data_IF_316907785122
#
_entry.id   IF_316907785122
#
_cell.length_a   1.000
_cell.length_b   1.000
_cell.length_c   1.000
_cell.angle_alpha   90.00
_cell.angle_beta   90.00
_cell.angle_gamma   90.00
#
_symmetry.space_group_name_H-M   'P 1'
#
loop_
_entity.id
_entity.type
_entity.pdbx_description
1 polymer ?
#
# COMPACT_ATOMS: atom_id res chain seq x y z
N UNK A 1 5.25 -37.30 -4.95
CA UNK A 1 4.58 -36.77 -4.65
C UNK A 1 5.09 -34.99 -5.03
N UNK A 2 4.49 -34.12 -5.81
CA UNK A 2 5.41 -33.30 -5.89
C UNK A 2 4.33 -32.16 -5.36
N UNK A 3 4.65 -31.66 -3.84
CA UNK A 3 4.50 -30.58 -3.20
C UNK A 3 4.87 -29.21 -4.12
N UNK A 4 3.71 -29.12 -4.82
CA UNK A 4 3.89 -27.74 -5.13
C UNK A 4 3.88 -26.84 -4.29
N UNK A 5 4.78 -26.03 -4.08
CA UNK A 5 4.91 -24.75 -2.97
C UNK A 5 4.51 -23.49 -3.63
N UNK A 6 3.52 -22.60 -3.19
CA UNK A 6 3.54 -21.77 -4.01
C UNK A 6 4.16 -21.25 -4.14
N UNK A 7 4.84 -20.74 -5.23
CA UNK A 7 6.17 -19.81 -5.86
C UNK A 7 5.37 -18.44 -4.99
N UNK A 8 7.01 -17.73 -3.92
CA UNK A 8 6.94 -16.56 -3.24
C UNK A 8 6.88 -15.34 -3.95
N UNK A 9 6.11 -15.40 -4.17
CA UNK A 9 6.06 -13.64 -5.21
C UNK A 9 6.18 -12.34 -4.07
N UNK A 10 7.73 -12.49 -4.18
CA UNK A 10 8.43 -11.43 -3.30
C UNK A 10 7.97 -10.02 -3.69
N UNK A 11 6.88 -9.64 -2.55
CA UNK A 11 6.50 -8.25 -2.85
C UNK A 11 7.77 -7.45 -2.43
N UNK A 12 8.31 -6.71 -3.77
CA UNK A 12 9.41 -6.32 -3.65
C UNK A 12 8.55 -4.39 -3.13
N UNK A 13 9.44 -4.31 -2.09
CA UNK A 13 8.73 -2.57 -1.06
C UNK A 13 10.32 -1.65 -2.17
N UNK A 14 9.79 -0.56 -2.31
CA UNK A 14 10.47 0.37 -3.03
C UNK A 14 11.58 0.54 -1.60
N UNK A 15 12.76 0.69 -2.88
CA UNK A 15 14.25 1.04 -2.18
C UNK A 15 13.77 2.19 -1.38
N UNK A 16 15.01 2.91 -0.62
CA UNK A 16 15.36 3.93 -0.11
C UNK A 16 14.93 5.31 -1.13
N UNK A 17 14.03 6.29 -0.89
CA UNK A 17 14.28 7.21 -1.59
C UNK A 17 13.18 6.83 -3.08
N UNK A 18 13.02 5.51 -3.55
CA UNK A 18 12.21 5.23 -4.76
C UNK A 18 10.82 6.09 -3.99
N UNK A 19 9.68 6.60 -5.85
CA UNK A 19 8.96 6.79 -5.41
C UNK A 19 7.75 6.77 -6.10
N UNK A 20 6.47 5.88 -5.93
CA UNK A 20 5.85 5.07 -6.50
C UNK A 20 5.00 5.90 -6.80
N UNK A 21 4.14 5.93 -7.52
CA UNK A 21 2.56 6.45 -7.95
C UNK A 21 1.96 5.12 -7.59
N UNK A 22 0.99 5.28 -6.44
CA UNK A 22 0.22 4.52 -6.14
C UNK A 22 -1.43 4.65 -6.08
N UNK A 23 -1.92 3.56 -6.44
CA UNK A 23 -4.01 3.76 -6.25
C UNK A 23 -4.30 2.81 -5.11
N UNK A 24 -4.90 3.47 -4.18
CA UNK A 24 -5.52 2.60 -2.95
C UNK A 24 -5.90 2.01 -3.34
N UNK A 25 -6.36 1.03 -2.97
CA UNK A 25 -7.42 -0.67 -3.36
C UNK A 25 -8.07 -0.92 -2.02
N UNK A 26 -7.80 -0.82 -0.90
CA UNK A 26 -8.36 -1.12 0.34
C UNK A 26 -7.39 -0.63 1.57
N UNK A 27 -8.31 -0.39 2.63
CA UNK A 27 -7.40 0.04 3.93
C UNK A 27 -8.51 -1.08 5.01
N UNK A 28 -7.50 -1.76 5.50
CA UNK A 28 -8.21 -2.88 6.81
C UNK A 28 -7.35 -2.80 8.31
N UNK A 29 -7.99 -3.04 9.33
CA UNK A 29 -7.20 -2.93 10.40
C UNK A 29 -7.08 -5.02 10.40
N UNK A 30 -5.85 -5.04 11.15
CA UNK A 30 -5.38 -6.53 10.68
C UNK A 30 -4.45 -6.55 12.28
N UNK A 31 -4.81 -7.53 13.09
CA UNK A 31 -4.16 -8.08 13.93
C UNK A 31 -2.69 -9.36 13.43
N UNK A 32 -1.22 -8.84 13.85
CA UNK A 32 -0.41 -9.03 13.35
C UNK A 32 0.70 -9.78 14.33
N UNK A 33 1.37 -9.96 14.70
CA UNK A 33 2.16 -11.07 15.28
C UNK A 33 3.63 -11.36 14.64
N UNK A 34 4.23 -11.64 15.52
CA UNK A 34 6.08 -11.65 14.72
C UNK A 34 6.31 -13.29 15.40
N UNK A 35 5.91 -14.14 14.26
CA UNK A 35 6.66 -15.42 14.60
C UNK A 35 8.23 -15.81 14.58
N UNK A 36 8.50 -16.21 15.72
CA UNK A 36 9.84 -16.50 15.75
C UNK A 36 10.26 -17.53 14.74
N UNK A 37 9.51 -18.87 14.68
CA UNK A 37 9.75 -20.07 13.83
C UNK A 37 10.15 -19.50 12.66
N UNK A 38 9.33 -18.69 11.97
CA UNK A 38 9.33 -18.19 10.55
C UNK A 38 10.43 -16.69 10.29
N UNK A 39 10.85 -16.14 11.64
CA UNK A 39 11.47 -15.14 11.52
C UNK A 39 10.94 -13.84 10.80
N UNK A 40 9.58 -13.64 10.73
CA UNK A 40 9.19 -12.75 10.38
C UNK A 40 7.36 -12.37 10.56
N UNK A 41 6.50 -11.48 10.55
CA UNK A 41 5.40 -10.77 11.17
C UNK A 41 4.50 -12.06 10.28
N UNK A 42 3.21 -12.87 10.63
CA UNK A 42 2.08 -13.31 10.15
C UNK A 42 1.16 -12.30 10.75
N UNK A 43 0.09 -12.41 9.26
CA UNK A 43 -1.12 -12.00 9.87
C UNK A 43 -2.24 -13.10 10.50
N UNK A 44 -2.43 -12.73 11.78
CA UNK A 44 -3.48 -13.42 12.63
C UNK A 44 -4.88 -13.26 11.89
N UNK A 45 -5.28 -14.24 11.56
CA UNK A 45 -7.28 -14.51 11.16
C UNK A 45 -7.54 -15.80 12.12
N UNK A 46 -8.65 -16.06 11.93
CA UNK A 46 -9.76 -17.18 12.65
C UNK A 46 -9.70 -18.41 11.97
N UNK A 47 -9.07 -18.63 11.29
CA UNK A 47 -8.39 -19.89 10.65
C UNK A 47 -7.33 -20.49 11.57
N UNK A 48 -6.37 -19.80 12.32
CA UNK A 48 -5.28 -19.84 13.11
C UNK A 48 -5.44 -20.83 13.60
N UNK A 49 -5.31 -21.88 14.40
CA UNK A 49 -5.18 -22.55 15.58
C UNK A 49 -4.57 -22.10 16.78
N UNK A 50 -5.13 -22.55 17.78
CA UNK A 50 -4.81 -21.38 19.07
C UNK A 50 -3.34 -21.71 19.99
N UNK A 51 -2.95 -23.00 19.43
CA UNK A 51 -1.78 -22.90 20.05
C UNK A 51 -0.35 -21.97 18.83
N UNK A 52 -0.91 -22.01 17.93
CA UNK A 52 0.00 -21.70 16.72
C UNK A 52 0.48 -19.62 17.11
N UNK A 53 -1.29 -19.61 17.54
CA UNK A 53 -1.41 -17.64 17.68
C UNK A 53 -0.52 -17.51 19.26
N UNK A 54 -0.21 -18.46 20.21
CA UNK A 54 0.14 -18.92 21.77
C UNK A 54 1.22 -18.24 21.33
N UNK A 55 2.38 -19.06 20.28
CA UNK A 55 3.65 -18.94 20.05
C UNK A 55 3.93 -17.91 19.22
N UNK A 56 3.06 -17.09 19.34
CA UNK A 56 3.58 -15.32 18.30
C UNK A 56 4.09 -14.67 19.52
N UNK A 57 4.85 -13.89 18.75
CA UNK A 57 5.58 -12.41 19.78
C UNK A 57 4.95 -10.99 19.08
N UNK A 58 4.74 -10.34 20.21
CA UNK A 58 4.94 -8.46 19.42
C UNK A 58 3.40 -8.55 18.61
N UNK A 59 2.38 -9.19 19.32
CA UNK A 59 0.95 -9.36 18.53
C UNK A 59 0.34 -7.48 18.61
N UNK A 60 -0.10 -7.27 17.70
CA UNK A 60 -0.81 -5.79 17.62
C UNK A 60 -1.22 -5.60 16.74
N UNK A 61 -2.25 -4.54 16.81
CA UNK A 61 -2.87 -4.44 15.56
C UNK A 61 -2.03 -3.14 15.07
N UNK A 62 -2.25 -3.36 13.69
CA UNK A 62 -1.59 -2.10 12.31
C UNK A 62 -2.93 -1.82 11.49
N UNK A 63 -2.91 -0.77 10.84
CA UNK A 63 -3.50 -0.45 9.94
C UNK A 63 -2.67 -0.98 8.08
N UNK A 64 -3.58 -1.60 7.30
CA UNK A 64 -2.97 -2.31 6.17
C UNK A 64 -3.50 -1.58 4.94
N UNK A 65 -2.89 -0.82 4.72
CA UNK A 65 -3.04 0.03 2.93
C UNK A 65 -2.43 -1.38 2.17
N UNK A 66 -3.83 -1.99 1.22
CA UNK A 66 -3.25 -2.58 0.12
C UNK A 66 -3.02 -1.08 -0.77
N UNK A 67 -2.52 -1.10 -1.77
CA UNK A 67 -2.15 -0.43 -3.24
C UNK A 67 -1.74 -1.23 -3.86
N UNK A 68 -1.87 -0.33 -5.34
CA UNK A 68 -1.48 -0.91 -6.84
C UNK A 68 -0.33 0.23 -7.28
N UNK A 69 0.53 -0.55 -7.39
CA UNK A 69 1.98 0.29 -7.89
C UNK A 69 1.70 0.11 -9.47
N UNK A 70 1.26 1.38 -9.83
CA UNK A 70 0.98 1.92 -11.23
C UNK A 70 2.03 1.84 -12.23
N UNK A 71 3.46 1.90 -12.13
CA UNK A 71 4.02 1.64 -12.91
C UNK A 71 5.00 0.35 -13.16
N UNK A 72 4.58 -0.62 -11.95
CA UNK A 72 4.91 -1.94 -11.99
C UNK A 72 4.55 -3.15 -12.14
N UNK A 73 3.17 -2.45 -11.92
CA UNK A 73 1.67 -3.54 -12.05
C UNK A 73 1.89 -4.62 -11.28
N UNK A 74 2.17 -3.84 -9.57
CA UNK A 74 2.59 -4.78 -8.58
C UNK A 74 1.17 -4.62 -7.51
N UNK A 75 0.67 -5.59 -6.70
CA UNK A 75 -0.17 -5.07 -5.73
C UNK A 75 1.14 -5.05 -4.31
N UNK A 76 1.15 -3.94 -4.01
CA UNK A 76 1.54 -3.98 -2.23
C UNK A 76 0.51 -4.11 -0.98
N UNK A 77 0.89 -4.03 0.37
CA UNK A 77 0.78 -4.32 1.03
C UNK A 77 2.12 -3.41 2.51
N UNK A 78 0.99 -2.16 2.63
CA UNK A 78 2.01 -1.20 3.43
C UNK A 78 1.22 -1.42 5.11
N UNK A 79 2.15 -2.08 5.86
CA UNK A 79 2.28 -2.02 7.27
C UNK A 79 2.49 -0.84 7.74
N UNK A 80 1.39 -0.10 8.68
CA UNK A 80 1.73 1.31 9.21
C UNK A 80 1.47 1.47 10.83
N UNK A 81 2.44 2.44 11.06
CA UNK A 81 2.66 2.71 12.91
C UNK A 81 1.90 3.79 12.66
N UNK A 82 1.23 3.76 14.24
CA UNK A 82 0.65 5.18 14.46
C UNK A 82 0.63 6.39 13.81
N UNK A 83 2.12 7.20 13.81
CA UNK A 83 2.59 7.76 13.02
C UNK A 83 2.34 7.71 11.46
N UNK A 84 2.71 6.70 11.26
CA UNK A 84 2.44 6.68 9.23
C UNK A 84 0.74 5.94 9.44
N UNK A 85 0.47 5.83 9.86
CA UNK A 85 -1.34 5.90 9.85
C UNK A 85 -2.00 7.65 9.77
N UNK A 86 -1.48 8.31 10.93
CA UNK A 86 -2.14 9.70 11.08
C UNK A 86 -1.49 10.65 9.73
N UNK A 87 -0.04 10.20 8.97
CA UNK A 87 0.40 11.39 7.85
C UNK A 87 -0.18 10.49 6.79
N UNK A 88 -0.83 9.45 6.56
CA UNK A 88 -1.35 8.48 5.40
C UNK A 88 -2.58 9.36 5.35
N UNK A 89 -3.53 8.95 6.74
CA UNK A 89 -4.75 9.87 6.26
C UNK A 89 -5.21 11.18 6.35
N UNK A 90 -4.02 12.00 6.26
CA UNK A 90 -3.85 13.30 6.04
C UNK A 90 -3.79 13.13 4.45
N UNK A 91 -2.83 12.65 3.90
CA UNK A 91 -2.71 12.78 2.32
C UNK A 91 -4.07 11.99 2.03
N UNK A 92 -4.97 11.10 2.53
CA UNK A 92 -5.73 10.10 1.63
C UNK A 92 -7.32 11.51 2.10
N UNK A 93 -7.26 11.89 2.84
CA UNK A 93 -8.11 12.67 3.02
C UNK A 93 -8.24 13.58 1.77
N UNK A 94 -7.02 14.42 1.45
CA UNK A 94 -6.94 15.40 0.52
C UNK A 94 -6.91 14.77 -0.94
N UNK A 95 -6.50 13.39 -0.80
CA UNK A 95 -7.39 13.14 -2.12
C UNK A 95 -8.49 12.45 -2.27
N UNK A 96 -9.14 12.30 -1.48
CA UNK A 96 -10.57 11.67 -1.46
C UNK A 96 -10.89 13.22 -1.40
N UNK A 97 -11.34 14.27 -1.02
CA UNK A 97 -11.39 16.07 -1.44
C UNK A 97 -11.06 16.78 -2.31
N UNK A 98 -9.85 16.11 -3.26
CA UNK A 98 -9.46 16.59 -4.40
C UNK A 98 -8.89 15.52 -6.19
N UNK A 99 -9.54 14.83 -5.61
CA UNK A 99 -8.63 14.00 -6.45
C UNK A 99 -7.49 13.98 -6.24
N UNK A 100 -6.77 13.59 -8.16
CA UNK A 100 -4.77 13.80 -8.04
C UNK A 100 -4.23 12.32 -7.54
N UNK A 101 -3.52 12.21 -7.44
CA UNK A 101 -2.31 10.97 -7.54
C UNK A 101 -1.59 10.93 -5.96
N UNK A 102 -1.48 9.79 -5.23
CA UNK A 102 -0.66 9.87 -4.09
C UNK A 102 0.65 9.14 -4.49
N UNK A 103 1.59 9.53 -3.87
CA UNK A 103 3.33 8.47 -4.08
C UNK A 103 3.41 7.94 -2.83
N UNK A 104 3.80 6.94 -2.93
CA UNK A 104 4.65 6.39 -1.91
C UNK A 104 6.06 6.51 -1.84
N UNK A 105 6.92 6.40 -0.77
CA UNK A 105 8.45 6.06 -0.81
C UNK A 105 8.69 5.42 0.81
N UNK A 106 9.84 4.87 0.81
CA UNK A 106 10.30 4.68 1.37
C UNK A 106 11.89 5.53 2.02
N UNK A 107 11.55 5.70 3.22
CA UNK A 107 12.69 6.58 4.17
C UNK A 107 13.50 6.02 5.17
N UNK A 108 14.65 5.97 5.51
CA UNK A 108 15.23 5.64 6.49
C UNK A 108 15.39 6.69 7.60
N UNK A 109 15.09 6.14 8.57
CA UNK A 109 14.94 6.93 9.61
C UNK A 109 15.73 6.09 10.89
N UNK A 110 16.88 6.78 11.19
CA UNK A 110 18.04 6.20 12.25
C UNK A 110 17.97 4.67 11.64
N UNK A 111 17.64 3.68 12.56
CA UNK A 111 17.57 2.20 11.96
C UNK A 111 16.38 1.77 11.08
N UNK A 112 15.18 2.54 11.55
CA UNK A 112 13.81 1.84 10.87
C UNK A 112 13.79 2.72 9.55
N UNK A 113 13.16 1.27 8.27
CA UNK A 113 12.75 1.98 7.38
C UNK A 113 11.14 3.13 7.84
N UNK A 114 10.75 3.94 7.57
CA UNK A 114 9.68 4.63 7.79
C UNK A 114 8.48 4.49 6.29
N UNK A 115 7.36 4.52 6.07
CA UNK A 115 6.39 4.54 5.18
C UNK A 115 6.09 6.03 4.94
N UNK A 116 6.19 6.78 3.35
CA UNK A 116 6.01 8.03 3.78
C UNK A 116 4.97 8.38 2.58
N UNK A 117 4.01 9.38 2.42
CA UNK A 117 3.17 9.12 1.26
C UNK A 117 3.02 10.81 0.96
N UNK A 118 2.65 11.15 -0.15
CA UNK A 118 2.78 12.60 -0.96
C UNK A 118 1.36 12.55 -1.87
N UNK A 119 0.96 14.05 -1.66
CA UNK A 119 -0.02 14.19 -2.53
C UNK A 119 0.51 15.15 -3.70
N UNK A 120 -0.17 14.99 -4.95
CA UNK A 120 0.35 15.63 -5.91
C UNK A 120 -1.26 16.29 -7.03
N UNK A 121 -2.36 17.35 -6.50
CA UNK A 121 -3.03 17.09 -6.77
C UNK A 121 -3.34 17.37 -8.45
N UNK A 122 -1.59 18.32 -9.05
CA UNK A 122 -2.16 18.28 -10.38
C UNK A 122 -2.26 17.32 -10.92
N UNK A 123 -1.60 15.96 -10.54
CA UNK A 123 -1.37 14.74 -11.54
C UNK A 123 -2.70 14.07 -11.78
N UNK A 124 -3.73 14.38 -11.23
CA UNK A 124 -5.29 14.11 -11.44
C UNK A 124 -5.63 14.63 -12.91
N UNK A 125 -5.16 15.77 -13.33
CA UNK A 125 -5.74 16.31 -14.26
C UNK A 125 -5.11 15.77 -16.06
N UNK A 126 -5.75 14.32 -16.33
CA UNK A 126 -5.57 14.56 -17.52
C UNK A 126 -5.85 15.90 -18.54
N UNK A 127 -5.71 16.84 -18.89
CA UNK A 127 -6.35 17.64 -19.41
C UNK A 127 -7.44 16.71 -20.45
N UNK A 128 -8.69 17.31 -20.35
CA UNK A 128 -9.70 17.17 -21.73
C UNK A 128 -9.14 17.65 -22.39
N UNK A 129 -8.31 17.22 -23.80
CA UNK A 129 -8.10 17.42 -24.56
C UNK A 129 -9.27 18.14 -25.55
N UNK A 130 -9.42 19.91 -25.50
CA UNK A 130 -10.67 19.95 -26.87
C UNK A 130 -10.37 19.65 -27.41
N UNK A 131 -11.21 18.67 -28.00
CA UNK A 131 -11.46 17.84 -29.62
C UNK A 131 -12.04 19.62 -29.95
N UNK A 132 -11.64 19.80 -30.88
CA UNK A 132 -12.02 21.18 -31.71
C UNK A 132 -13.72 20.66 -32.34
N UNK A 133 -14.81 21.12 -31.73
CA UNK A 133 -16.03 20.92 -33.04
C UNK A 133 -15.73 21.20 -34.20
N UNK A 134 -15.44 20.20 -35.31
CA UNK A 134 -15.12 20.44 -36.76
C UNK A 134 -16.58 20.10 -37.01
N UNK A 135 -17.55 21.14 -37.04
CA UNK A 135 -19.28 21.44 -37.67
C UNK A 135 -19.09 19.63 -38.56
N UNK A 136 -20.19 19.25 -38.39
CA UNK A 136 -20.56 18.24 -39.33
C UNK A 136 -21.80 19.42 -39.93
N UNK A 137 -21.68 19.72 -40.62
CA UNK A 137 -22.29 20.45 -41.91
C UNK A 137 -22.44 19.65 -42.69
N UNK A 138 -23.18 18.46 -42.89
CA UNK A 138 -23.50 17.84 -43.96
C UNK A 138 -25.21 18.66 -44.55
N UNK A 139 -24.93 18.82 -45.84
CA UNK A 139 -25.95 19.39 -46.55
C UNK A 139 -26.37 18.63 -47.18
#
# INVERSE_FOLDING_TARGET
MNKHSPTKKKYSKPSEGELLAITVLDIEKRTIGWSPGLKRSVYINESMQREVIGELKRIREAEVVTAYDQMNDKTLFIELGELEQEQFNTVYDQYLESGGQIFYTRNKEGRKMRSVFMFDKSAGIKESVDVPEKKLLFG
#
